data_IF_975439043938
#
_entry.id   IF_975439043938
#
_cell.length_a   1.000
_cell.length_b   1.000
_cell.length_c   1.000
_cell.angle_alpha   90.00
_cell.angle_beta   90.00
_cell.angle_gamma   90.00
#
_symmetry.space_group_name_H-M   'P 1'
#
loop_
_entity.id
_entity.type
_entity.pdbx_description
1 polymer ?
#
# COMPACT_ATOMS: atom_id res chain seq x y z
N UNK A 1 -8.13 -2.73 9.21
CA UNK A 1 -7.56 -1.66 8.56
C UNK A 1 -6.81 -1.72 7.44
N UNK A 2 -5.95 -2.90 7.77
CA UNK A 2 -4.67 -3.27 6.10
C UNK A 2 -5.46 -3.87 5.13
N UNK A 3 -6.48 -4.68 4.91
CA UNK A 3 -7.44 -4.49 4.13
C UNK A 3 -8.11 -3.24 3.23
N UNK A 4 -8.25 -1.69 4.31
CA UNK A 4 -8.73 -0.74 3.95
C UNK A 4 -7.63 0.20 2.99
N UNK A 5 -6.20 -0.60 3.29
CA UNK A 5 -4.74 0.43 2.72
C UNK A 5 -4.82 -0.25 1.38
N UNK A 6 -4.74 -1.76 1.35
CA UNK A 6 -4.78 -2.08 -0.10
C UNK A 6 -5.71 -1.94 -1.35
N UNK A 7 -6.91 -1.87 -0.90
CA UNK A 7 -7.97 -1.02 -1.20
C UNK A 7 -7.96 0.42 -1.96
N UNK A 8 -7.27 1.32 -0.80
CA UNK A 8 -6.57 2.65 -1.08
C UNK A 8 -5.81 2.69 -2.09
N UNK A 9 -4.96 1.97 -1.92
CA UNK A 9 -3.38 1.61 -3.15
C UNK A 9 -4.17 1.00 -4.35
N UNK A 10 -4.83 0.19 -4.39
CA UNK A 10 -5.51 -0.41 -5.67
C UNK A 10 -6.30 0.30 -6.18
N UNK A 11 -7.27 1.50 -5.60
CA UNK A 11 -7.91 2.48 -6.30
C UNK A 11 -7.21 3.51 -6.67
N UNK A 12 -6.29 4.31 -5.89
CA UNK A 12 -5.05 5.33 -6.65
C UNK A 12 -4.58 4.91 -7.75
N UNK A 13 -3.91 3.60 -7.87
CA UNK A 13 -3.46 3.02 -9.00
C UNK A 13 -4.09 2.75 -10.10
N UNK A 14 -5.40 2.58 -9.87
CA UNK A 14 -6.31 2.85 -10.35
C UNK A 14 -6.93 4.06 -11.17
N UNK A 15 -6.55 4.81 -10.66
CA UNK A 15 -6.64 6.71 -10.81
C UNK A 15 -5.37 6.72 -12.30
N UNK A 16 -4.45 6.57 -11.49
CA UNK A 16 -2.73 7.01 -11.97
C UNK A 16 -2.75 6.27 -12.94
N UNK A 17 -3.30 5.47 -13.38
CA UNK A 17 -3.34 4.82 -14.95
C UNK A 17 -3.92 6.45 -15.65
N UNK A 18 -4.96 6.13 -15.07
CA UNK A 18 -5.70 6.95 -16.10
C UNK A 18 -5.28 8.50 -16.30
N UNK A 19 -4.75 9.16 -15.43
CA UNK A 19 -4.45 10.25 -15.49
C UNK A 19 -3.39 10.73 -16.80
N UNK A 20 -2.34 10.10 -17.33
CA UNK A 20 -2.04 10.19 -18.40
C UNK A 20 -0.38 10.83 -17.94
N UNK A 21 0.13 11.11 -16.79
CA UNK A 21 1.17 11.80 -16.30
C UNK A 21 2.77 11.03 -16.25
N UNK A 22 3.43 10.67 -17.20
CA UNK A 22 4.07 9.63 -17.90
C UNK A 22 5.21 9.07 -16.99
N UNK A 23 5.96 10.28 -16.08
CA UNK A 23 6.97 9.27 -15.53
C UNK A 23 7.04 9.42 -13.83
N UNK A 24 6.52 10.07 -13.51
CA UNK A 24 6.46 10.09 -11.98
C UNK A 24 5.21 8.89 -11.35
N UNK A 25 4.10 9.43 -12.17
CA UNK A 25 2.73 8.44 -12.02
C UNK A 25 3.78 6.91 -12.05
N UNK A 26 4.08 6.43 -13.38
CA UNK A 26 4.47 4.89 -13.57
C UNK A 26 5.50 4.35 -11.93
N UNK A 27 6.69 5.42 -12.12
CA UNK A 27 7.43 5.01 -11.12
C UNK A 27 6.52 4.62 -10.01
N UNK A 28 5.65 5.55 -9.32
CA UNK A 28 4.73 5.27 -8.35
C UNK A 28 3.56 4.37 -8.52
N UNK A 29 3.52 3.92 -9.88
CA UNK A 29 2.62 2.78 -9.87
C UNK A 29 3.16 1.93 -9.54
N UNK A 30 4.43 1.90 -9.92
CA UNK A 30 5.08 0.31 -9.61
C UNK A 30 5.15 0.01 -8.00
N UNK A 31 5.87 1.52 -7.30
CA UNK A 31 5.67 0.87 -6.02
C UNK A 31 4.70 0.42 -5.29
N UNK A 32 3.49 1.37 -5.14
CA UNK A 32 2.01 0.88 -5.19
C UNK A 32 1.85 -0.61 -5.40
N UNK A 33 2.16 -1.70 -6.88
CA UNK A 33 2.06 -2.88 -7.05
C UNK A 33 3.16 -3.60 -5.99
N UNK A 34 4.25 -2.94 -5.66
CA UNK A 34 5.16 -3.53 -4.56
C UNK A 34 4.23 -3.65 -3.17
N UNK A 35 3.80 -2.63 -2.72
CA UNK A 35 3.36 -2.32 -1.86
C UNK A 35 2.03 -3.14 -1.06
N UNK A 36 1.21 -3.37 -2.89
CA UNK A 36 0.22 -3.93 -2.42
C UNK A 36 0.53 -5.60 -2.14
N UNK A 37 1.75 -5.87 -2.71
CA UNK A 37 2.37 -7.73 -2.36
C UNK A 37 2.78 -7.59 -1.21
N UNK A 38 3.22 -6.67 -1.05
CA UNK A 38 3.83 -6.73 0.75
C UNK A 38 2.84 -6.92 1.79
N UNK A 39 1.67 -5.98 1.63
CA UNK A 39 0.25 -5.82 2.44
C UNK A 39 -0.44 -7.22 2.59
N UNK A 40 -0.49 -7.68 1.16
CA UNK A 40 -0.80 -9.40 1.05
C UNK A 40 0.19 -10.49 1.71
N UNK A 41 1.42 -10.58 1.39
CA UNK A 41 2.24 -11.46 1.94
C UNK A 41 2.16 -11.24 3.55
N UNK A 42 2.08 -9.89 4.22
CA UNK A 42 1.59 -9.82 5.14
C UNK A 42 0.42 -10.38 6.07
N UNK A 43 -0.85 -10.14 5.11
CA UNK A 43 -2.56 -10.72 5.83
C UNK A 43 -1.97 -12.24 5.50
N UNK A 44 -0.76 -13.12 4.71
CA UNK A 44 -0.92 -14.76 4.55
C UNK A 44 -0.31 -15.03 5.96
N UNK A 45 1.05 -14.02 6.16
CA UNK A 45 1.53 -14.59 7.87
C UNK A 45 0.87 -13.93 8.80
N UNK A 46 0.27 -12.88 8.55
CA UNK A 46 -0.15 -12.27 9.98
C UNK A 46 -1.96 -12.51 10.19
N UNK A 47 -2.47 -12.84 9.44
CA UNK A 47 -4.14 -12.48 9.11
C UNK A 47 -4.61 -13.17 10.24
N UNK A 48 -4.11 -14.29 10.80
CA UNK A 48 -4.85 -15.06 12.55
C UNK A 48 -4.55 -13.97 13.08
N UNK A 49 -3.60 -13.37 13.46
CA UNK A 49 -2.99 -12.33 14.51
C UNK A 49 -4.00 -11.69 14.71
N UNK A 50 -4.40 -11.33 15.83
CA UNK A 50 -4.99 -10.10 16.32
C UNK A 50 -4.75 -9.52 17.85
N UNK A 51 -4.31 -8.28 17.71
CA UNK A 51 -3.24 -7.47 19.04
C UNK A 51 -2.06 -6.87 18.34
N UNK A 52 -2.15 -5.88 19.78
CA UNK A 52 -1.41 -5.07 19.54
C UNK A 52 -0.02 -5.08 19.09
N UNK A 53 0.33 -6.54 18.76
CA UNK A 53 1.84 -6.67 17.97
C UNK A 53 1.62 -6.45 16.55
N UNK A 54 0.73 -6.40 15.81
CA UNK A 54 0.66 -5.65 14.71
C UNK A 54 0.93 -4.00 14.35
N UNK A 55 0.61 -3.16 15.71
CA UNK A 55 0.71 -1.84 15.33
C UNK A 55 1.67 -1.56 14.93
N UNK A 56 2.66 -2.02 15.19
CA UNK A 56 4.18 -1.88 14.58
C UNK A 56 4.30 -1.82 13.17
N UNK A 57 4.05 -2.87 12.49
CA UNK A 57 3.63 -3.38 11.28
C UNK A 57 2.64 -2.31 10.22
N UNK A 58 1.80 -2.20 10.91
CA UNK A 58 0.57 -1.33 10.57
C UNK A 58 1.34 0.38 10.51
N UNK A 59 1.76 0.68 11.76
CA UNK A 59 2.48 1.78 11.37
C UNK A 59 3.56 1.58 9.92
N UNK A 60 4.20 0.86 10.25
CA UNK A 60 5.04 0.54 8.95
C UNK A 60 5.09 0.86 7.64
N UNK A 61 3.73 0.29 7.10
CA UNK A 61 2.79 0.17 6.24
C UNK A 61 2.27 1.89 6.11
N UNK A 62 1.71 2.17 7.09
CA UNK A 62 1.38 3.52 6.91
C UNK A 62 2.01 4.50 5.97
N UNK A 63 3.37 4.71 6.93
CA UNK A 63 4.24 5.54 6.61
C UNK A 63 5.26 5.24 5.35
N UNK A 64 5.20 4.20 5.22
CA UNK A 64 5.74 3.97 3.21
C UNK A 64 4.74 4.27 2.22
N UNK A 65 3.10 3.85 2.92
CA UNK A 65 1.78 4.39 2.00
C UNK A 65 2.35 6.43 1.54
N UNK A 66 2.16 6.57 2.93
CA UNK A 66 2.49 8.44 3.10
C UNK A 66 4.03 8.37 1.90
N UNK A 67 4.97 7.75 1.75
CA UNK A 67 6.05 8.16 1.14
C UNK A 67 6.03 8.26 -0.40
N UNK A 68 5.32 7.00 -0.65
CA UNK A 68 4.90 6.93 -1.96
C UNK A 68 3.84 7.73 -2.60
N UNK A 69 3.21 8.14 -2.04
CA UNK A 69 2.20 9.07 -2.34
C UNK A 69 2.77 10.95 -2.66
N UNK A 70 4.07 10.67 -1.56
CA UNK A 70 4.54 11.60 -1.52
C UNK A 70 4.14 12.78 0.06
N UNK A 71 3.44 12.23 0.44
CA UNK A 71 3.30 13.07 2.02
C UNK A 71 4.42 13.40 3.10
#
# INVERSE_FOLDING_TARGET
>A
ILGGMSTLAASYLARARGSGEPERSLIRCNDLEHFIRDLEAFLLDKGHVIGVELDRDVNRFRRRFEEILGN
#
